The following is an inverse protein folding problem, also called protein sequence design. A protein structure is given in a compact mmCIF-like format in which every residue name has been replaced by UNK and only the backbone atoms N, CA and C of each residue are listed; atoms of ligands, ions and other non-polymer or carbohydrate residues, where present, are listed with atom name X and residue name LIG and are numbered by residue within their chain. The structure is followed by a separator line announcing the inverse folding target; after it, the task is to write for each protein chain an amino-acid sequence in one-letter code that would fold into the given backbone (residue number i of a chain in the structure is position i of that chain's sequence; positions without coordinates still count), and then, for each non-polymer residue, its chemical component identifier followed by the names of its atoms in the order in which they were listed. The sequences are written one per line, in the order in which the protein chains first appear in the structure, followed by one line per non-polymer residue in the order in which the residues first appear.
data_IF_454603317356
#
_entry.id   IF_454603317356
#
_cell.length_a   1.000
_cell.length_b   1.000
_cell.length_c   1.000
_cell.angle_alpha   90.00
_cell.angle_beta   90.00
_cell.angle_gamma   90.00
#
_symmetry.space_group_name_H-M   'P 1'
#
loop_
_entity.id
_entity.type
_entity.pdbx_description
1 polymer ?
#
# COMPACT_ATOMS: atom_id res chain seq x y z
N UNK A 1 3.39 -5.46 1.90
CA UNK A 1 4.18 -5.18 0.85
C UNK A 1 3.38 -3.46 0.74
N UNK A 2 4.33 -3.02 -0.83
CA UNK A 2 4.45 -1.39 -1.17
C UNK A 2 4.00 -1.40 -2.52
N UNK A 3 3.46 -1.40 -3.33
CA UNK A 3 3.36 -1.42 -4.70
C UNK A 3 3.76 0.17 -5.31
N UNK A 4 4.49 -0.31 -5.90
CA UNK A 4 5.12 1.85 -6.47
C UNK A 4 3.99 2.09 -8.26
N UNK A 5 3.15 2.92 -7.89
CA UNK A 5 2.30 3.13 -8.75
C UNK A 5 2.54 4.76 -9.85
N UNK A 6 3.40 4.03 -11.21
CA UNK A 6 3.93 5.00 -12.25
C UNK A 6 2.63 5.25 -12.94
N UNK A 7 2.62 6.36 -13.20
CA UNK A 7 2.48 6.83 -14.40
C UNK A 7 2.88 7.83 -15.55
N UNK A 8 2.86 7.41 -16.74
CA UNK A 8 4.34 8.20 -17.55
C UNK A 8 5.20 8.20 -17.21
N UNK A 9 5.93 7.25 -16.14
CA UNK A 9 6.92 7.43 -15.61
C UNK A 9 7.31 8.13 -14.46
N UNK A 10 6.37 9.08 -13.57
CA UNK A 10 6.04 9.64 -12.25
C UNK A 10 5.68 8.87 -11.34
N UNK A 11 5.92 9.23 -10.50
CA UNK A 11 5.26 8.50 -9.23
C UNK A 11 4.47 8.98 -8.94
N UNK A 12 2.93 8.52 -9.35
CA UNK A 12 1.55 8.81 -8.96
C UNK A 12 1.54 8.17 -7.22
N UNK A 13 2.03 7.70 -6.63
CA UNK A 13 1.56 7.42 -5.47
C UNK A 13 2.50 5.64 -5.45
N UNK A 14 2.01 5.06 -3.93
CA UNK A 14 2.30 3.41 -4.40
C UNK A 14 1.02 2.77 -3.31
N UNK A 15 0.26 1.59 -3.68
CA UNK A 15 -0.73 1.11 -2.97
C UNK A 15 0.51 -0.26 -2.07
N UNK A 16 -0.93 -0.01 -0.71
CA UNK A 16 0.16 -1.06 0.36
C UNK A 16 -0.83 -1.90 0.23
N UNK A 17 -0.21 -3.16 -0.09
CA UNK A 17 -0.63 -4.76 -0.07
C UNK A 17 -0.24 -5.25 1.20
N UNK A 18 -0.96 -6.59 1.85
CA UNK A 18 -0.86 -7.76 3.06
C UNK A 18 0.22 -8.51 1.82
N UNK A 19 1.02 -9.22 2.74
CA UNK A 19 2.04 -10.11 1.82
C UNK A 19 1.82 -10.63 1.07
N UNK A 20 0.18 -11.37 1.33
CA UNK A 20 -0.34 -12.81 0.52
C UNK A 20 -1.49 -12.00 -0.14
N UNK A 21 -1.11 -10.91 -0.84
CA UNK A 21 -2.03 -9.75 -2.08
C UNK A 21 -1.73 -10.74 -3.35
N UNK A 22 -2.53 -11.14 -4.08
CA UNK A 22 -2.52 -11.64 -5.25
C UNK A 22 -2.91 -10.85 -6.41
N UNK A 23 -3.23 -9.79 -6.02
CA UNK A 23 -3.91 -8.40 -7.10
C UNK A 23 -2.50 -7.47 -7.16
N UNK A 24 -0.88 -7.87 -6.43
CA UNK A 24 -0.31 -7.61 -6.88
C UNK A 24 -0.18 -7.68 -8.36
N UNK A 25 0.41 -6.64 -9.09
CA UNK A 25 0.47 -6.70 -10.89
C UNK A 25 2.04 -5.96 -10.94
N UNK A 26 2.74 -4.98 -10.13
CA UNK A 26 4.35 -4.61 -10.12
C UNK A 26 4.83 -5.15 -9.52
N UNK A 27 6.36 -4.68 -9.17
CA UNK A 27 7.08 -4.77 -8.33
C UNK A 27 6.84 -4.11 -6.93
N UNK A 28 6.70 -5.06 -6.03
CA UNK A 28 6.22 -4.67 -4.58
C UNK A 28 7.52 -4.82 -3.68
N UNK A 29 8.29 -3.55 -3.28
CA UNK A 29 8.92 -3.70 -2.43
C UNK A 29 8.25 -4.32 -0.53
N UNK A 30 8.94 -5.33 -0.29
CA UNK A 30 8.57 -5.58 1.43
C UNK A 30 8.47 -4.55 2.28
N UNK A 31 7.78 -4.77 3.05
CA UNK A 31 7.42 -3.67 3.98
C UNK A 31 7.16 -3.86 5.27
N UNK A 32 7.59 -2.99 6.23
CA UNK A 32 7.19 -3.83 7.94
C UNK A 32 5.36 -3.85 8.08
N UNK A 33 4.79 -4.26 9.21
CA UNK A 33 3.10 -3.82 9.25
C UNK A 33 3.42 -2.37 9.35
N UNK A 34 4.65 -1.90 10.84
CA UNK A 34 4.34 -0.61 11.03
C UNK A 34 4.67 0.67 10.05
N UNK A 35 5.44 0.23 9.06
CA UNK A 35 5.32 0.65 8.04
C UNK A 35 4.35 1.10 7.00
N UNK A 36 3.83 -0.05 6.58
CA UNK A 36 2.36 0.03 6.21
C UNK A 36 1.53 0.94 6.65
N UNK A 37 1.27 0.66 8.02
CA UNK A 37 0.91 1.55 9.53
C UNK A 37 0.94 3.55 8.55
N UNK A 38 2.29 3.65 8.85
CA UNK A 38 2.57 5.13 8.67
C UNK A 38 2.00 5.69 7.28
N UNK A 39 2.60 4.73 6.58
CA UNK A 39 2.26 5.13 5.05
C UNK A 39 0.57 5.30 4.65
N UNK A 40 0.19 4.55 5.49
CA UNK A 40 -1.69 4.44 5.06
C UNK A 40 -2.15 5.64 6.32
N UNK A 41 -1.56 6.11 7.47
CA UNK A 41 -2.14 6.52 8.52
C UNK A 41 -1.14 8.72 8.03
N UNK A 42 -0.28 8.73 7.80
CA UNK A 42 0.51 9.50 7.67
C UNK A 42 0.87 10.33 6.21
N UNK A 43 1.09 9.51 4.71
CA UNK A 43 1.44 10.06 3.61
C UNK A 43 -0.18 9.34 2.88
N UNK A 44 -1.72 9.37 3.18
CA UNK A 44 -2.16 8.93 2.86
C UNK A 44 -3.03 9.98 1.17
N UNK A 45 -2.24 10.74 1.39
CA UNK A 45 -2.04 11.21 -0.30
C UNK A 45 -1.60 10.78 -1.49
N UNK A 46 -0.83 9.99 -1.13
CA UNK A 46 0.74 9.36 -1.65
C UNK A 46 1.00 7.84 -1.15
N UNK A 47 0.24 7.36 -0.40
CA UNK A 47 -0.19 5.95 -0.38
C UNK A 47 -1.60 5.37 0.17
N UNK A 48 -2.03 4.71 -0.77
CA UNK A 48 -3.27 3.84 -0.80
C UNK A 48 -3.21 2.42 -0.33
N UNK A 49 -4.31 2.24 0.43
CA UNK A 49 -4.42 0.22 0.89
C UNK A 49 -5.07 0.02 -0.24
N UNK A 50 -4.76 -1.36 -0.92
CA UNK A 50 -5.12 -1.91 -1.67
C UNK A 50 -6.80 -2.35 -1.59
N UNK A 51 -7.42 -1.92 -2.06
CA UNK A 51 -9.39 -1.99 -2.02
C UNK A 51 -9.39 -3.78 -2.00
N UNK A 52 -8.40 -4.90 -2.49
CA UNK A 52 -8.93 -6.30 -2.40
C UNK A 52 -8.49 -6.96 -1.39
N UNK A 53 -6.79 -6.74 -0.54
CA UNK A 53 -6.84 -7.43 0.02
C UNK A 53 -6.52 -6.33 1.72
N UNK A 54 -7.35 -5.13 1.81
CA UNK A 54 -7.82 -4.14 2.60
C UNK A 54 -7.24 -4.36 3.68
N UNK A 55 -5.77 -3.75 3.92
CA UNK A 55 -4.12 -4.03 4.72
C UNK A 55 -4.54 -2.82 5.66
N UNK A 56 -5.52 -1.76 5.26
CA UNK A 56 -6.05 -0.71 6.41
C UNK A 56 -7.17 -1.51 7.60
N UNK A 57 -7.94 -1.74 7.07
CA UNK A 57 -8.91 -3.01 7.99
C UNK A 57 -8.24 -3.77 8.65
N UNK A 58 -7.38 -4.82 8.07
CA UNK A 58 -6.23 -6.08 8.73
C UNK A 58 -5.57 -5.22 10.06
N UNK A 59 -5.07 -3.68 9.47
CA UNK A 59 -4.46 -2.72 10.61
C UNK A 59 -4.95 -2.48 11.39
N UNK A 60 -5.92 -2.21 11.23
CA UNK A 60 -7.03 -1.55 12.47
C UNK A 60 -7.20 0.25 12.01
N UNK A 61 -6.59 0.34 11.16
CA UNK A 61 -6.52 1.70 10.53
C UNK A 61 -7.80 2.26 10.36
N UNK A 62 -9.16 1.88 9.23
CA UNK A 62 -10.30 1.82 9.15
C UNK A 62 -10.85 2.64 10.44
N UNK A 63 -11.17 3.54 10.49
CA UNK A 63 -12.14 4.53 11.48
C UNK A 63 -12.47 5.82 10.78
#
# INVERSE_FOLDING_TARGET
MVEKQLHAGHPLGATVHRADCTAIQRDANPISADDGRQALTGDGKFFHACEFCRPDAHLGISG
#
